data_IF_527511926923
#
_entry.id   IF_527511926923
#
_cell.length_a   1.000
_cell.length_b   1.000
_cell.length_c   1.000
_cell.angle_alpha   90.00
_cell.angle_beta   90.00
_cell.angle_gamma   90.00
#
_symmetry.space_group_name_H-M   'P 1'
#
loop_
_entity.id
_entity.type
_entity.pdbx_description
1 polymer ?
#
# COMPACT_ATOMS: atom_id res chain seq x y z
N UNK A 1 18.89 21.44 -6.90
CA UNK A 1 17.66 20.79 -6.69
C UNK A 1 16.44 21.11 -6.62
N UNK A 2 15.28 20.61 -7.23
CA UNK A 2 14.35 21.23 -7.81
C UNK A 2 13.11 21.36 -6.67
N UNK A 3 12.72 21.71 -5.80
CA UNK A 3 11.78 21.97 -4.11
C UNK A 3 10.79 20.57 -4.67
N UNK A 4 10.45 20.48 -6.25
CA UNK A 4 9.77 19.48 -6.03
C UNK A 4 9.35 17.95 -5.78
N UNK A 5 11.04 17.96 -5.50
CA UNK A 5 11.86 16.65 -5.35
C UNK A 5 11.76 16.36 -3.77
N UNK A 6 12.04 17.47 -3.08
CA UNK A 6 12.44 17.51 -1.49
C UNK A 6 11.47 16.50 -0.57
N UNK A 7 10.07 16.85 -1.23
CA UNK A 7 9.45 15.90 -0.10
C UNK A 7 9.40 14.48 -0.31
N UNK A 8 9.57 13.86 -1.30
CA UNK A 8 10.25 12.64 -1.34
C UNK A 8 10.93 11.79 -0.93
N UNK A 9 12.32 12.89 -0.73
CA UNK A 9 13.52 12.33 0.31
C UNK A 9 13.41 12.38 1.62
N UNK A 10 12.76 13.57 1.93
CA UNK A 10 11.75 13.55 3.23
C UNK A 10 10.86 12.43 4.00
N UNK A 11 10.02 12.40 3.08
CA UNK A 11 9.59 10.96 3.53
C UNK A 11 10.23 9.50 3.40
N UNK A 12 10.99 9.05 2.77
CA UNK A 12 12.09 8.26 2.47
C UNK A 12 13.32 8.14 3.64
N UNK A 13 13.61 9.45 4.19
CA UNK A 13 14.45 9.72 5.25
C UNK A 13 13.55 8.82 6.49
N UNK A 14 12.57 9.52 6.62
CA UNK A 14 11.79 9.28 7.47
C UNK A 14 11.13 7.63 7.96
N UNK A 15 10.92 7.37 7.01
CA UNK A 15 10.49 5.49 6.74
C UNK A 15 11.86 4.68 7.13
N UNK A 16 12.85 5.35 6.38
CA UNK A 16 14.17 4.33 6.65
C UNK A 16 14.34 4.88 8.35
N UNK A 17 14.66 5.68 8.99
CA UNK A 17 14.41 6.20 9.83
C UNK A 17 13.88 5.03 11.02
N UNK A 18 13.12 5.49 10.51
CA UNK A 18 11.84 4.26 11.63
C UNK A 18 11.81 3.17 11.41
N UNK A 19 12.36 2.23 10.24
CA UNK A 19 12.73 1.43 9.95
C UNK A 19 13.94 0.81 11.25
N UNK A 20 15.37 1.76 10.79
CA UNK A 20 16.31 1.20 11.37
C UNK A 20 15.71 1.33 12.91
N UNK A 21 14.72 2.51 13.67
CA UNK A 21 14.60 2.38 14.81
C UNK A 21 13.89 1.32 15.88
N UNK A 22 12.97 1.06 14.91
CA UNK A 22 12.45 -0.43 15.01
C UNK A 22 13.21 -1.85 14.58
N UNK A 23 14.15 -1.79 14.23
CA UNK A 23 15.27 -2.49 13.99
C UNK A 23 16.26 -3.09 15.45
N UNK A 24 16.77 -1.53 15.84
CA UNK A 24 17.67 -1.43 16.64
C UNK A 24 17.10 -1.58 18.39
N UNK A 25 15.91 -1.20 18.39
CA UNK A 25 15.01 -1.34 19.56
C UNK A 25 14.55 -2.48 19.83
N UNK A 26 13.83 -3.27 18.63
CA UNK A 26 14.13 -4.46 18.66
C UNK A 26 15.05 -5.79 18.87
N UNK A 27 16.27 -5.50 19.00
CA UNK A 27 17.17 -6.25 19.34
C UNK A 27 17.53 -5.80 20.28
N UNK A 28 17.09 -4.64 21.40
CA UNK A 28 17.74 -4.10 22.59
C UNK A 28 17.18 -5.26 23.45
N UNK A 29 18.02 -6.02 24.57
CA UNK A 29 17.80 -6.94 25.67
C UNK A 29 16.69 -6.32 26.71
N UNK A 30 16.64 -5.32 26.89
CA UNK A 30 16.05 -4.25 27.78
C UNK A 30 14.64 -4.54 27.73
N UNK A 31 14.17 -4.05 25.68
CA UNK A 31 12.73 -4.22 25.41
C UNK A 31 12.26 -5.39 25.03
N UNK A 32 13.28 -6.96 25.32
CA UNK A 32 12.97 -8.23 25.16
C UNK A 32 12.44 -8.85 26.37
N UNK A 33 13.50 -8.20 27.49
CA UNK A 33 12.88 -8.86 28.91
C UNK A 33 11.75 -8.39 29.32
N UNK A 34 11.96 -6.71 29.36
CA UNK A 34 10.33 -6.10 30.06
C UNK A 34 9.39 -6.74 29.16
N UNK A 35 8.25 -7.68 29.86
CA UNK A 35 6.96 -7.75 29.53
C UNK A 35 6.09 -7.07 30.30
N UNK A 36 4.95 -6.72 29.22
CA UNK A 36 3.65 -5.84 29.23
C UNK A 36 2.75 -6.59 30.40
N UNK A 37 2.63 -6.45 31.54
CA UNK A 37 1.68 -7.41 32.01
C UNK A 37 1.74 -8.75 32.38
N UNK A 38 0.37 -9.59 32.12
CA UNK A 38 0.49 -11.14 31.94
C UNK A 38 -0.10 -11.58 30.54
N UNK A 39 0.57 -10.42 29.41
CA UNK A 39 -0.24 -11.36 28.18
C UNK A 39 0.86 -11.64 27.05
N UNK A 40 2.26 -11.66 27.51
CA UNK A 40 3.36 -12.56 26.63
C UNK A 40 4.07 -11.45 25.85
N UNK A 41 3.25 -9.89 25.77
CA UNK A 41 3.67 -9.03 24.76
C UNK A 41 4.90 -8.31 25.81
N UNK A 42 6.51 -8.25 24.40
CA UNK A 42 6.80 -7.89 25.23
C UNK A 42 7.17 -6.31 24.63
N UNK A 43 8.13 -5.44 25.44
CA UNK A 43 8.23 -3.54 24.94
C UNK A 43 8.76 -3.79 23.84
N UNK A 44 9.48 -4.47 23.22
CA UNK A 44 10.25 -4.81 21.68
C UNK A 44 9.00 -4.90 20.48
N UNK A 45 8.33 -5.98 20.99
CA UNK A 45 6.79 -6.27 20.23
C UNK A 45 5.98 -4.45 19.82
N UNK A 46 6.02 -4.24 20.73
CA UNK A 46 5.30 -2.68 21.09
C UNK A 46 5.86 -1.65 19.88
N UNK A 47 7.41 -1.38 20.16
CA UNK A 47 8.33 -0.58 19.87
C UNK A 47 8.00 -0.98 18.16
N UNK A 48 8.35 -2.01 18.24
CA UNK A 48 8.59 -2.98 16.79
C UNK A 48 7.30 -2.46 15.83
N UNK A 49 6.16 -2.85 16.28
CA UNK A 49 5.04 -2.70 15.60
C UNK A 49 4.39 -1.07 15.57
N UNK A 50 4.86 -0.22 16.34
CA UNK A 50 4.30 1.14 16.13
C UNK A 50 5.49 1.43 15.32
N UNK A 51 6.68 1.24 15.20
CA UNK A 51 7.72 1.76 14.22
C UNK A 51 7.45 1.51 12.65
N UNK A 52 7.31 -0.01 12.73
CA UNK A 52 6.96 -0.88 11.05
C UNK A 52 5.07 -0.33 10.54
N UNK A 53 4.69 -0.25 11.45
CA UNK A 53 3.36 0.08 11.32
C UNK A 53 3.08 1.57 10.61
N UNK A 54 4.21 2.54 11.68
CA UNK A 54 4.16 4.01 10.75
C UNK A 54 4.99 3.82 9.87
N UNK A 55 5.81 2.94 9.20
CA UNK A 55 6.73 3.31 8.16
C UNK A 55 5.75 2.91 7.10
N UNK A 56 5.11 1.49 7.57
CA UNK A 56 3.80 1.38 5.99
C UNK A 56 2.78 2.47 6.14
N UNK A 57 2.34 3.16 6.85
CA UNK A 57 1.67 4.48 6.78
C UNK A 57 1.88 5.40 6.05
N UNK A 58 2.85 5.75 6.23
CA UNK A 58 3.41 6.62 5.26
C UNK A 58 4.18 6.46 4.17
N UNK A 59 4.77 4.97 3.86
CA UNK A 59 4.98 4.48 2.22
C UNK A 59 3.56 4.90 1.47
N UNK A 60 2.37 4.26 2.46
CA UNK A 60 0.78 4.05 1.60
C UNK A 60 0.95 5.94 1.54
N UNK A 61 1.09 6.75 2.36
CA UNK A 61 0.77 8.21 2.44
C UNK A 61 1.56 8.98 0.58
N UNK A 62 2.93 8.47 1.26
CA UNK A 62 4.02 9.02 -0.27
C UNK A 62 3.40 8.53 -1.80
N UNK A 63 2.78 7.39 -1.57
CA UNK A 63 2.47 6.84 -2.59
C UNK A 63 1.31 7.26 -2.99
N UNK A 64 0.20 7.73 -2.31
CA UNK A 64 -0.78 8.96 -2.96
C UNK A 64 -0.49 10.19 -3.15
N UNK A 65 0.48 10.59 -2.50
CA UNK A 65 0.48 11.90 -2.57
C UNK A 65 1.55 11.96 -4.09
N UNK A 66 2.52 10.72 -4.53
CA UNK A 66 3.05 10.39 -5.37
C UNK A 66 2.06 10.74 -6.68
N UNK A 67 1.04 9.61 -6.57
CA UNK A 67 -0.01 9.55 -7.61
C UNK A 67 -0.86 10.87 -7.77
N UNK A 68 -1.17 11.71 -6.92
CA UNK A 68 -2.20 13.62 -7.29
C UNK A 68 -0.65 13.94 -7.90
N UNK A 69 0.29 14.40 -7.62
CA UNK A 69 1.26 14.91 -8.08
C UNK A 69 2.05 14.78 -9.76
N UNK A 70 1.42 13.56 -10.13
CA UNK A 70 1.80 12.74 -11.31
C UNK A 70 0.87 13.85 -12.37
N UNK A 71 1.06 14.02 -13.45
CA UNK A 71 0.79 15.11 -14.41
C UNK A 71 -0.02 14.01 -14.95
N UNK A 72 -1.79 14.16 -15.88
CA UNK A 72 -2.37 12.86 -16.28
C UNK A 72 -2.12 13.50 -18.20
N UNK A 73 -1.23 13.88 -18.43
CA UNK A 73 -1.02 14.66 -20.23
C UNK A 73 -0.06 13.51 -21.11
N UNK A 74 -0.01 12.96 -20.18
CA UNK A 74 1.16 11.50 -20.80
C UNK A 74 0.48 10.18 -20.68
N UNK A 75 0.00 8.99 -21.93
CA UNK A 75 -0.44 7.65 -21.52
C UNK A 75 0.50 6.85 -20.75
N UNK A 76 1.49 7.22 -20.95
CA UNK A 76 2.72 6.49 -19.72
C UNK A 76 2.87 6.89 -18.32
N UNK A 77 2.62 8.34 -17.82
CA UNK A 77 1.95 8.78 -16.05
C UNK A 77 0.91 8.14 -15.95
N UNK A 78 -0.34 7.96 -16.65
CA UNK A 78 -1.47 7.61 -16.59
C UNK A 78 -1.21 6.22 -16.08
N UNK A 79 -0.63 5.51 -16.61
CA UNK A 79 -0.68 4.33 -16.44
C UNK A 79 0.27 3.92 -14.95
N UNK A 80 1.29 4.79 -14.79
CA UNK A 80 2.07 4.76 -13.47
C UNK A 80 1.44 5.19 -12.39
N UNK A 81 0.29 6.24 -12.87
CA UNK A 81 -0.67 6.64 -11.70
C UNK A 81 -1.60 5.93 -11.12
N UNK A 82 -2.14 4.96 -12.39
CA UNK A 82 -3.47 3.93 -11.76
C UNK A 82 -2.43 2.75 -11.51
N UNK A 83 -1.75 2.44 -11.23
CA UNK A 83 -0.74 1.19 -10.61
C UNK A 83 -0.48 1.70 -9.32
N UNK A 84 0.47 2.86 -9.12
CA UNK A 84 1.21 3.07 -7.88
C UNK A 84 0.36 2.87 -6.48
N UNK A 85 -0.83 3.27 -6.45
CA UNK A 85 -1.83 3.22 -4.83
C UNK A 85 -2.33 1.79 -5.22
N UNK A 86 -2.58 0.89 -6.05
CA UNK A 86 -3.23 -0.65 -5.61
C UNK A 86 -1.61 -1.30 -5.35
N UNK A 87 -0.68 -1.05 -6.33
CA UNK A 87 0.62 -1.83 -5.77
C UNK A 87 0.94 -1.38 -4.78
N UNK A 88 1.13 0.04 -4.16
CA UNK A 88 1.26 0.08 -2.51
C UNK A 88 0.64 -0.45 -1.36
N UNK A 89 -0.82 -0.42 -1.84
CA UNK A 89 -1.55 -1.04 -1.43
C UNK A 89 -1.35 -2.74 -1.51
N UNK A 90 -1.21 -3.45 -2.17
CA UNK A 90 -0.91 -4.61 -1.72
C UNK A 90 0.23 -5.00 -1.02
N UNK A 91 1.50 -4.05 -1.12
CA UNK A 91 2.77 -4.20 -0.61
C UNK A 91 2.28 -3.67 0.98
N UNK A 92 2.24 -2.83 1.44
CA UNK A 92 1.09 -2.46 2.84
C UNK A 92 -0.10 -3.74 3.33
N UNK A 93 -0.76 -3.93 2.42
CA UNK A 93 -1.48 -5.29 3.14
C UNK A 93 -0.45 -6.54 3.84
N UNK A 94 0.45 -7.05 2.72
CA UNK A 94 0.81 -7.86 2.79
C UNK A 94 1.98 -7.65 3.97
N UNK A 95 2.72 -6.70 4.28
CA UNK A 95 3.87 -5.96 5.61
C UNK A 95 3.17 -6.05 6.27
N UNK A 96 1.85 -5.29 6.44
CA UNK A 96 1.00 -5.36 7.49
C UNK A 96 0.61 -6.11 8.42
N UNK A 97 -0.14 -7.50 7.36
CA UNK A 97 -0.08 -8.73 8.00
C UNK A 97 0.51 -9.54 8.89
N UNK A 98 2.02 -8.85 8.83
CA UNK A 98 3.46 -9.54 9.28
C UNK A 98 3.48 -8.62 10.78
N UNK A 99 3.08 -7.08 10.55
CA UNK A 99 3.26 -6.32 11.66
C UNK A 99 2.69 -6.33 12.69
N UNK A 100 0.99 -6.31 11.90
CA UNK A 100 -0.29 -7.00 13.13
C UNK A 100 0.20 -8.31 13.95
N UNK A 101 1.02 -9.04 13.29
CA UNK A 101 1.27 -10.61 14.05
C UNK A 101 1.89 -10.39 15.26
N UNK A 102 2.94 -9.36 15.21
CA UNK A 102 4.01 -9.17 16.36
C UNK A 102 3.48 -8.79 17.61
N UNK A 103 2.25 -7.78 17.41
CA UNK A 103 1.65 -7.62 18.60
C UNK A 103 0.05 -8.39 19.03
N UNK A 104 -0.87 -9.17 17.75
CA UNK A 104 -1.90 -9.91 17.69
C UNK A 104 -1.13 -11.62 18.05
N UNK A 105 0.14 -12.06 17.58
CA UNK A 105 0.45 -13.19 17.43
C UNK A 105 0.33 -13.54 19.00
N UNK A 106 0.94 -12.98 20.14
CA UNK A 106 1.04 -13.62 21.25
C UNK A 106 -0.34 -13.45 22.03
N UNK A 107 -1.51 -12.81 21.79
CA UNK A 107 -3.01 -12.68 22.32
C UNK A 107 -3.90 -13.39 21.83
N UNK A 108 -3.44 -14.00 20.17
CA UNK A 108 -4.51 -14.77 19.66
C UNK A 108 -4.72 -16.44 20.56
N UNK A 109 -5.63 -16.94 20.29
CA UNK A 109 -5.61 -18.63 20.40
C UNK A 109 -5.74 -19.56 19.38
N UNK A 110 -5.28 -20.51 19.17
CA UNK A 110 -5.32 -20.84 17.74
C UNK A 110 -6.40 -21.18 16.84
N UNK A 111 -7.29 -21.30 17.51
CA UNK A 111 -8.43 -20.79 16.34
C UNK A 111 -8.71 -19.35 15.89
N UNK A 112 -8.27 -18.53 16.57
CA UNK A 112 -8.06 -16.76 16.00
C UNK A 112 -7.09 -16.62 15.07
N UNK A 113 -5.83 -18.01 15.23
CA UNK A 113 -5.27 -17.45 14.30
C UNK A 113 -5.32 -18.04 12.77
N UNK A 114 -5.81 -19.10 13.01
CA UNK A 114 -6.61 -19.72 11.84
C UNK A 114 -7.43 -18.52 11.34
N UNK A 115 -8.38 -17.93 11.48
CA UNK A 115 -9.12 -16.85 11.37
C UNK A 115 -8.78 -15.75 10.10
N UNK A 116 -7.60 -15.36 11.24
CA UNK A 116 -6.75 -14.43 11.06
C UNK A 116 -6.16 -14.55 9.37
N UNK A 117 -5.70 -15.80 9.06
CA UNK A 117 -4.74 -16.19 8.27
C UNK A 117 -5.63 -16.59 7.14
N UNK A 118 -6.82 -16.79 6.87
CA UNK A 118 -7.85 -16.81 6.36
C UNK A 118 -8.23 -15.17 5.10
N UNK A 119 -8.83 -14.89 6.60
CA UNK A 119 -8.92 -13.02 6.42
C UNK A 119 -7.76 -12.36 5.45
N UNK A 120 -6.36 -12.39 6.34
CA UNK A 120 -5.54 -11.92 5.59
C UNK A 120 -5.13 -12.33 3.72
N UNK A 121 -5.03 -13.62 4.40
CA UNK A 121 -4.95 -14.19 2.69
C UNK A 121 -6.20 -13.76 1.75
N UNK A 122 -7.24 -13.54 2.22
CA UNK A 122 -8.01 -12.92 1.57
C UNK A 122 -7.98 -11.45 0.97
N UNK A 123 -7.53 -11.13 1.82
CA UNK A 123 -7.14 -9.13 1.54
C UNK A 123 -5.73 -9.13 1.00
N UNK A 124 -5.20 -10.37 0.68
CA UNK A 124 -3.88 -9.97 -0.62
C UNK A 124 -4.46 -10.18 -1.54
N UNK A 125 -5.27 -11.65 -1.64
CA UNK A 125 -5.74 -11.81 -3.11
C UNK A 125 -7.00 -10.62 -3.33
N UNK A 126 -7.57 -9.84 -2.82
CA UNK A 126 -8.80 -8.83 -2.98
C UNK A 126 -7.70 -7.76 -3.89
N UNK A 127 -6.45 -7.24 -3.03
CA UNK A 127 -5.34 -6.18 -3.27
C UNK A 127 -4.93 -6.59 -4.67
N UNK A 128 -4.64 -7.21 -4.83
CA UNK A 128 -3.95 -8.33 -6.39
C UNK A 128 -4.63 -8.47 -7.41
N UNK A 129 -6.20 -8.93 -6.97
CA UNK A 129 -7.18 -8.75 -8.21
C UNK A 129 -7.39 -6.83 -7.93
N UNK A 130 -7.11 -6.21 -7.79
CA UNK A 130 -7.76 -4.78 -7.56
C UNK A 130 -6.15 -4.38 -8.67
N UNK A 131 -4.86 -4.66 -8.14
CA UNK A 131 -3.91 -4.22 -8.83
C UNK A 131 -3.85 -4.53 -10.37
N UNK A 132 -4.50 -6.12 -10.61
CA UNK A 132 -4.61 -6.50 -12.16
C UNK A 132 -5.44 -5.78 -12.78
N UNK A 133 -6.64 -5.11 -12.32
CA UNK A 133 -8.07 -4.74 -12.83
C UNK A 133 -7.15 -2.98 -12.85
N UNK A 134 -6.69 -2.54 -11.88
CA UNK A 134 -6.13 -1.32 -12.33
C UNK A 134 -4.97 -1.23 -13.43
N UNK A 135 -4.55 -2.24 -13.81
CA UNK A 135 -3.55 -2.30 -15.05
C UNK A 135 -4.38 -2.78 -16.06
N UNK A 136 -5.27 -3.17 -16.33
CA UNK A 136 -6.22 -3.78 -17.25
C UNK A 136 -6.63 -2.42 -17.99
N UNK A 137 -7.22 -2.13 -16.83
CA UNK A 137 -7.98 -0.33 -17.18
C UNK A 137 -7.24 0.66 -17.68
N UNK A 138 -5.86 0.33 -17.31
CA UNK A 138 -5.13 1.97 -17.23
C UNK A 138 -4.12 1.18 -18.77
N UNK A 139 -4.29 0.38 -18.90
CA UNK A 139 -3.96 0.13 -20.47
C UNK A 139 -4.92 0.34 -21.75
N UNK A 140 -4.01 1.52 -22.43
CA UNK A 140 -4.95 2.17 -23.92
C UNK A 140 -5.65 1.07 -24.91
N UNK A 141 -4.48 -0.47 -25.20
CA UNK A 141 -4.44 -1.07 -25.79
C UNK A 141 -5.50 -2.29 -25.44
N UNK A 142 -6.02 -2.38 -24.34
CA UNK A 142 -7.04 -3.03 -23.84
C UNK A 142 -8.70 -2.83 -23.73
N UNK A 143 -8.55 -1.55 -24.22
CA UNK A 143 -9.77 -0.31 -23.18
C UNK A 143 -11.10 -1.32 -24.31
N UNK A 144 -10.31 -1.25 -26.21
CA UNK A 144 -11.37 -1.85 -26.67
C UNK A 144 -11.88 -3.53 -26.64
N UNK A 145 -11.49 -4.20 -25.97
CA UNK A 145 -11.44 -5.21 -25.98
C UNK A 145 -12.71 -5.61 -24.62
N UNK A 146 -12.58 -4.77 -24.01
CA UNK A 146 -13.75 -4.55 -22.49
C UNK A 146 -15.08 -3.47 -22.69
N UNK A 147 -14.52 -2.60 -23.58
CA UNK A 147 -15.73 -1.38 -23.93
C UNK A 147 -16.42 -1.76 -25.08
N UNK A 148 -17.84 -2.08 -24.84
CA UNK A 148 -19.31 -2.10 -25.73
C UNK A 148 -19.25 -0.84 -26.76
N UNK A 149 -19.06 -1.26 -27.99
CA UNK A 149 -19.26 -0.38 -29.44
C UNK A 149 -19.53 0.99 -28.76
N UNK A 150 -18.82 1.81 -29.02
CA UNK A 150 -18.95 3.35 -28.95
C UNK A 150 -20.58 3.45 -29.77
N UNK A 151 -20.93 4.29 -29.34
CA UNK A 151 -22.26 4.47 -30.69
C UNK A 151 -21.53 5.84 -31.97
N UNK A 152 -21.66 4.78 -32.64
CA UNK A 152 -21.33 5.93 -34.07
C UNK A 152 -21.82 7.42 -34.23
N UNK A 153 -21.22 8.28 -33.34
CA UNK A 153 -21.88 9.69 -34.19
C UNK A 153 -22.29 9.74 -35.31
N UNK A 154 -23.31 9.73 -35.98
CA UNK A 154 -23.74 10.50 -37.23
C UNK A 154 -23.23 11.49 -36.99
N UNK A 155 -22.21 11.87 -38.24
CA UNK A 155 -22.05 12.94 -38.27
C UNK A 155 -23.95 13.38 -39.61
N UNK A 156 -24.57 14.63 -39.14
CA UNK A 156 -25.25 15.08 -39.42
C UNK A 156 -24.30 16.03 -40.25
N UNK A 157 -24.26 15.64 -41.73
CA UNK A 157 -23.88 16.97 -42.39
C UNK A 157 -25.71 17.83 -43.02
N UNK A 158 -25.44 18.93 -42.05
CA UNK A 158 -26.38 19.82 -42.73
C UNK A 158 -26.63 20.68 -44.26
N UNK A 159 -26.74 19.73 -45.41
CA UNK A 159 -27.50 21.21 -45.80
C UNK A 159 -27.51 22.43 -45.96
N UNK A 160 -27.19 23.62 -45.80
CA UNK A 160 -27.76 24.63 -46.03
C UNK A 160 -28.03 24.73 -47.52
N UNK A 161 -29.10 25.24 -47.99
CA UNK A 161 -29.82 25.54 -49.41
C UNK A 161 -30.22 26.90 -49.06
#
# INVERSE_FOLDING_TARGET
>A
MNERWSWIIRYAVVIVAALALGAAFGEMSLFKTTRLGRTGLNAANLVQFLTYGAALALLWLAARRAAALLPADDVRWNVLKSTLVPLTTLIVVSAGQAVLLIVAGPLMSKAWHQTYSWIAVTAIILSAAWLLAAVLTGSPSLAPLFGGRAPRRHHRIGHQA
#
